data_IF_655504948297
#
_entry.id   IF_655504948297
#
_cell.length_a   1.000
_cell.length_b   1.000
_cell.length_c   1.000
_cell.angle_alpha   90.00
_cell.angle_beta   90.00
_cell.angle_gamma   90.00
#
_symmetry.space_group_name_H-M   'P 1'
#
loop_
_entity.id
_entity.type
_entity.pdbx_description
1 polymer ?
#
# COMPACT_ATOMS: atom_id res chain seq x y z
N UNK A 1 -1.25 -10.44 -8.50
CA UNK A 1 -0.16 -11.76 -7.52
C UNK A 1 -1.31 -12.52 -6.58
N UNK A 2 -1.36 -13.92 -6.75
CA UNK A 2 -2.84 -13.98 -5.44
C UNK A 2 -2.14 -14.38 -4.28
N UNK A 3 -2.64 -14.00 -2.98
CA UNK A 3 -2.09 -14.14 -1.76
C UNK A 3 -2.90 -15.09 -0.86
N UNK A 4 -3.17 -16.34 -0.51
CA UNK A 4 -4.06 -16.90 0.45
C UNK A 4 -3.58 -16.13 1.75
N UNK A 5 -4.10 -15.76 2.36
CA UNK A 5 -4.17 -15.16 3.70
C UNK A 5 -4.94 -15.94 4.72
N UNK A 6 -5.03 -16.74 5.55
CA UNK A 6 -5.53 -17.42 6.95
C UNK A 6 -5.69 -16.41 8.24
N UNK A 7 -6.93 -15.92 8.14
CA UNK A 7 -7.03 -15.52 9.60
C UNK A 7 -8.41 -16.38 10.41
N UNK A 8 -8.17 -16.43 11.72
CA UNK A 8 -9.44 -17.66 12.50
C UNK A 8 -9.37 -18.24 11.20
N UNK A 9 -8.62 -18.83 10.80
CA UNK A 9 -9.17 -20.26 9.64
C UNK A 9 -9.87 -19.78 8.26
N UNK A 10 -9.81 -18.70 8.51
CA UNK A 10 -10.86 -18.02 7.18
C UNK A 10 -9.96 -17.76 5.90
N UNK A 11 -9.99 -18.31 4.89
CA UNK A 11 -9.02 -17.70 3.52
C UNK A 11 -9.66 -16.58 3.49
N UNK A 12 -8.83 -15.57 3.35
CA UNK A 12 -9.07 -14.67 2.36
C UNK A 12 -8.29 -14.50 1.04
N UNK A 13 -9.20 -14.96 -0.16
CA UNK A 13 -8.28 -14.64 -1.42
C UNK A 13 -8.74 -12.80 -1.78
N UNK A 14 -7.48 -12.44 -1.68
CA UNK A 14 -6.91 -11.13 -1.77
C UNK A 14 -6.01 -10.84 -2.85
N UNK A 15 -5.46 -9.89 -3.55
CA UNK A 15 -4.90 -9.62 -4.43
C UNK A 15 -4.20 -8.92 -3.86
N UNK A 16 -2.47 -9.09 -4.52
CA UNK A 16 -1.36 -8.09 -3.52
C UNK A 16 -2.04 -6.65 -3.87
N UNK A 17 -2.33 -6.68 -4.92
CA UNK A 17 -2.44 -4.86 -5.84
C UNK A 17 -3.12 -3.99 -4.76
N UNK A 18 -4.56 -4.94 -4.14
CA UNK A 18 -5.42 -4.29 -3.79
C UNK A 18 -5.28 -4.45 -2.19
N UNK A 19 -4.30 -4.81 -1.54
CA UNK A 19 -4.15 -5.06 -0.43
C UNK A 19 -2.77 -3.77 0.10
N UNK A 20 -2.01 -3.46 -1.11
CA UNK A 20 -0.92 -2.58 -1.09
C UNK A 20 -1.93 -1.01 -1.03
N UNK A 21 -3.24 -1.05 -2.32
CA UNK A 21 -3.62 0.49 -2.43
C UNK A 21 -4.80 0.69 -1.29
N UNK A 22 -5.11 -0.59 -0.78
CA UNK A 22 -5.92 -0.51 0.81
C UNK A 22 -5.46 0.13 1.74
N UNK A 23 -3.78 -0.33 2.23
CA UNK A 23 -3.01 -0.14 3.14
C UNK A 23 -2.19 1.31 2.75
N UNK A 24 -2.26 1.67 2.05
CA UNK A 24 -2.04 2.98 1.30
C UNK A 24 -3.54 4.35 1.54
N UNK A 25 -4.34 3.41 1.13
CA UNK A 25 -5.02 4.53 1.53
C UNK A 25 -5.65 4.79 3.38
N UNK A 26 -5.18 3.72 3.96
CA UNK A 26 -5.46 4.38 4.90
C UNK A 26 -4.05 4.77 5.65
N UNK A 27 -2.98 4.84 5.07
CA UNK A 27 -1.95 5.58 5.67
C UNK A 27 -2.25 6.98 5.42
N UNK A 28 -2.62 7.18 4.06
CA UNK A 28 -2.97 8.78 3.53
C UNK A 28 -4.06 9.06 3.80
N UNK A 29 -5.04 8.17 4.93
CA UNK A 29 -6.36 8.64 5.67
C UNK A 29 -7.29 9.13 4.22
N UNK A 30 -7.84 8.26 3.65
CA UNK A 30 -8.92 8.94 2.65
C UNK A 30 -9.96 8.48 3.12
N UNK A 31 -10.58 8.65 2.58
CA UNK A 31 -12.18 8.21 2.77
C UNK A 31 -12.52 7.29 2.12
N UNK A 32 -13.14 6.38 2.82
CA UNK A 32 -13.38 4.78 2.79
C UNK A 32 -14.38 4.71 1.20
N UNK A 33 -15.08 5.55 0.42
CA UNK A 33 -15.60 5.82 -0.92
C UNK A 33 -14.65 7.06 -1.88
N UNK A 34 -13.50 7.15 -1.84
CA UNK A 34 -12.89 7.96 -2.38
C UNK A 34 -12.05 7.02 -3.46
N UNK A 35 -11.61 7.42 -4.62
CA UNK A 35 -11.21 6.40 -5.29
C UNK A 35 -9.82 6.71 -4.56
N UNK A 36 -8.87 6.11 -4.41
CA UNK A 36 -7.36 5.77 -3.89
C UNK A 36 -6.52 5.90 -4.92
N UNK A 37 -6.80 6.26 -6.44
CA UNK A 37 -6.15 5.97 -7.72
C UNK A 37 -5.04 7.18 -7.45
N UNK A 38 -5.89 8.36 -7.53
CA UNK A 38 -4.82 10.05 -7.73
C UNK A 38 -4.41 10.25 -6.70
N UNK A 39 -4.76 9.88 -5.02
CA UNK A 39 -3.81 10.39 -4.30
C UNK A 39 -2.72 9.46 -4.29
N UNK A 40 -2.53 8.06 -4.27
CA UNK A 40 -1.39 7.54 -4.21
C UNK A 40 -1.07 7.81 -5.14
N UNK A 41 -1.37 8.02 -6.58
CA UNK A 41 -0.22 8.53 -7.60
C UNK A 41 0.48 10.01 -7.04
N UNK A 42 -0.03 10.71 -6.64
CA UNK A 42 0.59 11.65 -6.44
C UNK A 42 1.70 11.82 -5.40
N UNK A 43 1.12 10.87 -4.32
CA UNK A 43 2.08 10.46 -2.96
C UNK A 43 3.43 9.60 -3.34
N UNK A 44 2.92 8.47 -4.68
CA UNK A 44 4.46 7.65 -5.02
C UNK A 44 5.26 8.96 -5.70
N UNK A 45 4.95 9.86 -6.90
CA UNK A 45 5.35 11.13 -7.61
C UNK A 45 6.37 11.70 -6.72
N UNK A 46 5.67 12.32 -5.90
CA UNK A 46 6.32 13.11 -4.27
C UNK A 46 7.39 12.32 -3.98
N UNK A 47 7.31 11.07 -3.33
CA UNK A 47 8.07 10.09 -2.94
C UNK A 47 9.39 10.02 -4.05
N UNK A 48 9.41 10.14 -5.38
CA UNK A 48 10.02 9.84 -6.01
C UNK A 48 11.07 10.88 -6.76
N UNK A 49 10.10 12.63 -5.85
CA UNK A 49 10.84 13.49 -6.51
C UNK A 49 11.92 14.02 -5.02
N UNK A 50 12.72 14.86 -5.64
CA UNK A 50 13.18 15.76 -6.85
C UNK A 50 14.86 14.76 -6.99
N UNK A 51 15.27 13.53 -7.26
CA UNK A 51 16.40 13.16 -7.46
C UNK A 51 16.69 12.51 -9.04
N UNK A 52 17.72 13.55 -9.19
CA UNK A 52 18.23 12.62 -10.66
C UNK A 52 19.07 11.53 -10.36
N UNK A 53 17.93 10.43 -9.92
CA UNK A 53 18.11 8.84 -9.81
C UNK A 53 17.85 8.26 -11.44
N UNK A 54 18.78 7.23 -12.11
CA UNK A 54 18.56 5.92 -13.03
C UNK A 54 17.34 5.25 -12.19
N UNK A 55 16.75 4.84 -13.78
CA UNK A 55 15.12 4.06 -13.21
C UNK A 55 15.31 3.48 -12.47
N UNK A 56 16.21 2.48 -12.47
CA UNK A 56 16.64 1.52 -11.48
C UNK A 56 16.73 1.93 -9.88
N UNK A 57 17.58 2.84 -9.59
CA UNK A 57 18.03 3.38 -8.34
C UNK A 57 16.27 3.91 -8.25
N UNK A 58 15.66 4.68 -8.73
CA UNK A 58 14.17 4.94 -8.03
C UNK A 58 13.28 4.00 -8.14
N UNK A 59 13.08 2.76 -9.26
CA UNK A 59 12.36 1.68 -8.48
C UNK A 59 12.83 1.45 -6.85
N UNK A 60 14.05 0.86 -7.06
CA UNK A 60 14.61 0.45 -5.69
C UNK A 60 14.45 1.18 -4.52
N UNK A 61 14.05 2.76 -4.52
CA UNK A 61 14.07 3.79 -3.61
C UNK A 61 12.58 3.45 -3.22
N UNK A 62 11.63 3.51 -4.18
CA UNK A 62 10.35 3.68 -4.25
C UNK A 62 9.96 2.62 -3.59
N UNK A 63 10.61 1.08 -3.82
CA UNK A 63 9.67 0.09 -3.71
C UNK A 63 10.14 -0.08 -2.09
N UNK A 64 11.47 0.45 -1.54
CA UNK A 64 11.98 0.30 0.18
C UNK A 64 10.96 1.25 0.67
N UNK A 65 10.38 2.41 0.26
CA UNK A 65 9.87 3.73 0.83
C UNK A 65 8.27 3.24 0.99
N UNK A 66 7.29 2.17 -0.17
CA UNK A 66 6.27 1.35 0.28
C UNK A 66 6.55 0.38 1.15
N UNK A 67 7.66 -0.40 1.00
CA UNK A 67 7.72 -1.41 2.19
C UNK A 67 7.67 -0.88 3.33
N UNK A 68 8.35 -0.05 3.95
CA UNK A 68 8.46 0.77 4.98
C UNK A 68 6.61 1.40 5.21
N UNK A 69 6.33 2.11 4.58
CA UNK A 69 5.04 2.51 4.51
C UNK A 69 3.95 1.66 4.66
N UNK A 70 4.04 -0.05 4.18
CA UNK A 70 2.86 -0.86 4.44
C UNK A 70 3.44 -2.22 5.04
N UNK A 71 5.06 -2.16 6.07
CA UNK A 71 5.29 -2.98 6.89
C UNK A 71 4.62 -2.74 8.28
N UNK A 72 4.04 -1.00 8.70
CA UNK A 72 3.80 -0.78 9.85
C UNK A 72 2.43 -1.62 10.55
N UNK A 73 2.95 -2.49 11.48
CA UNK A 73 2.00 -3.63 12.16
C UNK A 73 0.79 -2.78 12.62
N UNK A 74 0.85 -1.52 12.75
CA UNK A 74 -0.67 -1.34 13.16
C UNK A 74 -1.30 -0.72 11.71
N UNK A 75 -0.94 -0.48 10.74
CA UNK A 75 -1.74 -0.15 9.61
C UNK A 75 -1.95 -1.06 9.36
N UNK A 76 -0.91 -3.10 9.34
CA UNK A 76 -1.78 -4.09 8.70
C UNK A 76 -2.88 -4.41 10.00
N UNK A 77 -2.95 -3.96 10.73
CA UNK A 77 -4.03 -4.37 11.75
C UNK A 77 -5.53 -3.42 11.65
N UNK A 78 -4.88 -2.19 11.13
CA UNK A 78 -6.09 -1.37 10.76
C UNK A 78 -7.01 -1.84 9.20
N UNK A 79 -6.15 -2.28 8.52
CA UNK A 79 -6.60 -2.65 7.26
C UNK A 79 -7.82 -3.91 7.71
N UNK A 80 -6.78 -5.09 8.10
CA UNK A 80 -7.64 -6.12 8.58
C UNK A 80 -9.27 -6.25 9.17
N UNK A 81 -8.96 -4.63 10.31
CA UNK A 81 -10.17 -4.43 11.25
C UNK A 81 -10.94 -3.53 10.24
N UNK A 82 -10.70 -2.65 8.73
CA UNK A 82 -11.41 -1.99 7.87
C UNK A 82 -12.53 -3.22 7.60
N UNK A 83 -11.96 -4.30 7.05
CA UNK A 83 -12.92 -5.41 6.39
C UNK A 83 -12.98 -6.46 7.66
N UNK A 84 -13.92 -6.14 8.00
CA UNK A 84 -15.06 -7.11 8.41
C UNK A 84 -16.52 -6.83 8.62
#
# INVERSE_FOLDING_TARGET
>A
MHLNLTIDSRPLAIEIDDVIVGLLAIRLNLPENADPRDAISRHLSEAGGPWILDEEHMRKRVLRRLILEVADPALVIRYLMVEQ
#
